data_IF_424644093377
#
_entry.id   IF_424644093377
#
_cell.length_a   1.000
_cell.length_b   1.000
_cell.length_c   1.000
_cell.angle_alpha   90.00
_cell.angle_beta   90.00
_cell.angle_gamma   90.00
#
_symmetry.space_group_name_H-M   'P 1'
#
loop_
_entity.id
_entity.type
_entity.pdbx_description
1 polymer ?
#
# COMPACT_ATOMS: atom_id res chain seq x y z
N UNK A 1 -0.67 26.95 -9.67
CA UNK A 1 0.42 26.23 -10.57
C UNK A 1 -1.04 24.88 -11.00
N UNK A 2 -0.57 24.49 -12.51
CA UNK A 2 -1.37 23.06 -13.01
C UNK A 2 -0.44 22.14 -13.20
N UNK A 3 -0.25 21.35 -12.40
CA UNK A 3 0.01 19.75 -12.60
C UNK A 3 -0.46 19.43 -13.89
N UNK A 4 0.16 18.24 -14.87
CA UNK A 4 -0.35 17.95 -16.18
C UNK A 4 0.16 16.66 -16.10
N UNK A 5 -0.26 15.71 -16.39
CA UNK A 5 -0.21 14.29 -17.30
C UNK A 5 -0.01 14.50 -18.53
N UNK A 6 1.01 13.88 -19.20
CA UNK A 6 1.36 13.42 -20.40
C UNK A 6 1.52 12.09 -20.75
N UNK A 7 1.24 11.74 -21.51
CA UNK A 7 0.76 10.29 -22.46
C UNK A 7 1.26 10.12 -24.05
N UNK A 8 2.28 9.71 -23.81
CA UNK A 8 3.34 9.40 -25.51
C UNK A 8 2.94 8.04 -25.57
N UNK A 9 1.99 7.10 -26.33
CA UNK A 9 2.16 6.07 -27.48
C UNK A 9 2.26 5.93 -28.86
N UNK A 10 2.92 6.71 -29.06
CA UNK A 10 3.52 7.28 -30.52
C UNK A 10 4.48 5.21 -30.76
N UNK A 11 5.40 4.87 -30.30
CA UNK A 11 5.71 3.63 -30.57
C UNK A 11 5.14 2.62 -30.26
N UNK A 12 4.97 1.60 -30.53
CA UNK A 12 4.16 0.48 -30.15
C UNK A 12 4.79 -0.45 -29.32
N UNK A 13 6.35 -0.33 -29.18
CA UNK A 13 6.92 -1.22 -28.03
C UNK A 13 7.01 -0.63 -26.48
N UNK A 14 6.66 0.77 -26.59
CA UNK A 14 6.95 1.53 -25.18
C UNK A 14 5.30 2.93 -25.42
N UNK A 15 4.68 3.00 -23.80
CA UNK A 15 4.14 3.82 -23.55
C UNK A 15 4.98 4.60 -22.22
N UNK A 16 4.83 6.04 -22.63
CA UNK A 16 5.48 6.96 -21.81
C UNK A 16 4.37 7.68 -21.22
N UNK A 17 4.41 7.80 -20.00
CA UNK A 17 4.04 8.65 -18.98
C UNK A 17 4.55 9.77 -17.96
N UNK A 18 4.47 11.01 -18.37
CA UNK A 18 4.79 11.90 -17.47
C UNK A 18 3.97 12.85 -16.90
N UNK A 19 4.13 13.25 -15.42
CA UNK A 19 3.70 14.23 -14.91
C UNK A 19 4.28 15.36 -14.67
N UNK A 20 3.77 16.44 -14.88
CA UNK A 20 4.46 17.47 -14.92
C UNK A 20 4.07 18.70 -14.32
N UNK A 21 4.91 19.59 -13.55
CA UNK A 21 4.46 20.85 -12.55
C UNK A 21 4.67 21.99 -13.42
N UNK A 22 3.78 22.85 -14.02
CA UNK A 22 4.46 23.82 -14.84
C UNK A 22 5.70 23.71 -15.97
N UNK A 23 6.80 24.00 -15.75
CA UNK A 23 7.93 23.12 -16.50
C UNK A 23 8.31 22.24 -15.82
N UNK A 24 8.38 21.65 -14.50
CA UNK A 24 9.42 21.08 -13.87
C UNK A 24 8.67 19.19 -14.29
N UNK A 25 9.86 18.32 -14.19
CA UNK A 25 9.44 17.13 -14.76
C UNK A 25 9.30 16.60 -13.10
N UNK A 26 7.84 16.03 -12.63
CA UNK A 26 7.74 15.60 -11.41
C UNK A 26 7.78 14.09 -11.39
N UNK A 27 7.34 13.10 -12.09
CA UNK A 27 7.19 11.98 -12.10
C UNK A 27 7.68 11.71 -14.03
N UNK A 28 8.14 10.31 -13.93
CA UNK A 28 8.29 9.79 -15.39
C UNK A 28 8.13 8.17 -15.07
N UNK A 29 7.20 7.51 -15.57
CA UNK A 29 7.32 6.10 -15.67
C UNK A 29 6.86 5.79 -17.72
N UNK A 30 6.74 4.35 -17.71
CA UNK A 30 7.28 3.75 -19.25
C UNK A 30 7.03 2.29 -18.78
N UNK A 31 5.91 1.62 -19.73
CA UNK A 31 5.40 0.50 -19.54
C UNK A 31 6.03 -0.02 -20.84
N UNK A 32 6.37 -1.27 -21.04
CA UNK A 32 7.17 -1.70 -22.42
C UNK A 32 6.43 -3.05 -22.87
N UNK A 33 6.17 -3.12 -24.01
CA UNK A 33 5.01 -3.78 -24.56
C UNK A 33 5.09 -5.62 -24.35
N UNK A 34 6.73 -5.50 -24.07
CA UNK A 34 7.00 -7.14 -24.11
C UNK A 34 6.93 -7.73 -22.54
N UNK A 35 6.91 -7.01 -21.36
CA UNK A 35 6.17 -7.04 -20.41
C UNK A 35 5.56 -6.78 -19.41
N UNK A 36 4.20 -7.35 -19.83
CA UNK A 36 2.94 -7.53 -18.80
C UNK A 36 3.10 -7.36 -17.73
N UNK A 37 3.02 -6.17 -16.59
CA UNK A 37 2.81 -6.48 -15.21
C UNK A 37 1.77 -7.46 -14.55
N UNK A 38 1.67 -8.21 -14.57
CA UNK A 38 0.48 -9.11 -13.67
C UNK A 38 0.14 -8.63 -12.48
N UNK A 39 1.00 -8.16 -11.40
CA UNK A 39 0.83 -7.96 -10.07
C UNK A 39 -0.16 -6.71 -10.39
N UNK A 40 -1.46 -6.84 -9.22
CA UNK A 40 -2.30 -5.65 -8.60
C UNK A 40 -3.45 -5.74 -10.16
N UNK A 41 -3.19 -6.78 -10.60
CA UNK A 41 -4.58 -7.42 -11.41
C UNK A 41 -5.52 -7.99 -10.94
N UNK A 42 -7.01 -7.81 -11.07
CA UNK A 42 -7.80 -8.36 -10.67
C UNK A 42 -8.95 -9.30 -11.50
N UNK A 43 -9.21 -10.53 -11.39
CA UNK A 43 -9.27 -11.88 -11.92
C UNK A 43 -10.49 -12.06 -11.67
N UNK A 44 -11.69 -12.69 -12.12
CA UNK A 44 -12.52 -13.49 -12.20
C UNK A 44 -11.78 -14.89 -12.38
N UNK A 45 -11.42 -15.46 -11.28
CA UNK A 45 -11.48 -16.94 -11.38
C UNK A 45 -11.93 -18.22 -10.55
N UNK A 46 -11.65 -19.44 -11.22
CA UNK A 46 -12.15 -20.54 -10.62
C UNK A 46 -11.08 -21.54 -9.51
N UNK A 47 -11.76 -21.63 -8.71
CA UNK A 47 -11.53 -22.27 -7.64
C UNK A 47 -10.82 -23.85 -8.32
N UNK A 48 -9.72 -23.98 -8.78
CA UNK A 48 -9.45 -25.69 -9.35
C UNK A 48 -9.67 -26.76 -8.18
N UNK A 49 -8.25 -26.44 -7.41
CA UNK A 49 -8.68 -27.63 -5.64
C UNK A 49 -8.50 -27.13 -4.27
N UNK A 50 -8.53 -27.25 -3.46
CA UNK A 50 -8.32 -27.20 -2.25
C UNK A 50 -7.11 -27.65 -1.52
N UNK A 51 -5.87 -27.19 -0.99
CA UNK A 51 -5.10 -28.04 -0.34
C UNK A 51 -4.75 -27.84 1.28
N UNK A 52 -5.70 -29.17 1.92
CA UNK A 52 -6.10 -28.75 3.39
C UNK A 52 -4.81 -28.54 4.35
N UNK A 53 -3.69 -28.93 3.52
CA UNK A 53 -2.18 -29.74 4.55
C UNK A 53 -1.92 -28.28 4.34
N UNK A 54 -1.91 -27.46 3.24
CA UNK A 54 -1.42 -26.13 2.97
C UNK A 54 -2.31 -24.68 3.67
N UNK A 55 -3.36 -25.03 4.23
CA UNK A 55 -4.60 -24.41 4.05
C UNK A 55 -4.81 -23.09 3.25
N UNK A 56 -4.96 -23.29 1.56
CA UNK A 56 -4.47 -23.12 0.97
C UNK A 56 -5.99 -23.61 -0.46
N UNK A 57 -6.49 -22.95 -1.19
CA UNK A 57 -6.82 -22.98 -2.96
C UNK A 57 -5.84 -22.95 -3.65
N UNK A 58 -6.02 -23.93 -5.30
CA UNK A 58 -5.57 -23.05 -6.24
C UNK A 58 -6.51 -22.57 -7.20
N UNK A 59 -5.97 -21.61 -7.54
CA UNK A 59 -7.31 -20.96 -8.65
C UNK A 59 -6.55 -20.73 -10.08
N UNK A 60 -7.54 -20.95 -11.06
CA UNK A 60 -7.48 -20.92 -12.52
C UNK A 60 -8.09 -19.28 -12.58
N UNK A 61 -6.89 -18.51 -12.97
CA UNK A 61 -7.29 -17.19 -13.24
C UNK A 61 -7.21 -16.88 -15.09
N UNK A 62 -6.75 -17.63 -15.64
CA UNK A 62 -6.13 -17.84 -17.26
C UNK A 62 -4.97 -17.33 -17.33
N UNK A 63 -3.80 -17.38 -16.40
CA UNK A 63 -2.69 -17.97 -16.49
C UNK A 63 -2.10 -19.11 -16.70
N UNK A 64 -0.54 -18.77 -17.45
CA UNK A 64 0.04 -19.87 -17.61
C UNK A 64 0.07 -20.96 -16.64
N UNK A 65 -0.16 -20.70 -15.15
CA UNK A 65 -0.26 -21.71 -14.12
C UNK A 65 -0.92 -21.12 -13.29
N UNK A 66 -1.73 -22.17 -12.56
CA UNK A 66 -2.82 -21.95 -11.45
C UNK A 66 -2.10 -20.96 -10.24
N UNK A 67 -2.97 -19.93 -9.40
CA UNK A 67 -2.45 -19.09 -8.62
C UNK A 67 -2.87 -19.58 -7.14
N UNK A 68 -2.20 -19.68 -6.23
CA UNK A 68 -1.96 -19.69 -4.93
C UNK A 68 -2.81 -18.97 -4.17
N UNK A 69 -3.74 -19.03 -3.63
CA UNK A 69 -4.55 -18.58 -2.94
C UNK A 69 -4.57 -19.39 -1.21
N UNK A 70 -4.23 -18.43 -0.30
CA UNK A 70 -4.02 -18.83 1.24
C UNK A 70 -5.54 -18.37 1.98
N UNK A 71 -6.16 -19.44 2.67
CA UNK A 71 -7.08 -19.27 3.39
C UNK A 71 -7.34 -18.14 4.19
N UNK A 72 -6.31 -17.64 5.05
CA UNK A 72 -6.08 -15.85 5.77
C UNK A 72 -6.06 -14.91 4.59
N UNK A 73 -6.06 -15.25 3.17
CA UNK A 73 -6.41 -13.91 2.02
C UNK A 73 -7.68 -13.76 1.53
N UNK A 74 -8.68 -15.32 2.54
CA UNK A 74 -9.95 -15.14 1.73
C UNK A 74 -11.04 -13.93 2.38
N UNK A 75 -11.33 -13.51 1.59
CA UNK A 75 -12.30 -12.14 2.59
C UNK A 75 -13.80 -13.60 2.92
N UNK A 76 -14.19 -13.16 4.33
CA UNK A 76 -15.25 -13.91 4.40
C UNK A 76 -16.55 -14.26 3.85
N UNK A 77 -16.83 -13.32 2.64
CA UNK A 77 -18.16 -13.16 2.08
C UNK A 77 -17.89 -14.50 1.19
N UNK A 78 -17.09 -15.26 1.01
CA UNK A 78 -16.81 -16.22 0.12
C UNK A 78 -16.68 -17.46 1.29
N UNK A 79 -16.93 -17.37 2.27
CA UNK A 79 -17.09 -18.93 3.06
C UNK A 79 -18.54 -19.23 2.99
N UNK A 80 -18.59 -20.83 3.11
CA UNK A 80 -19.78 -21.05 3.02
C UNK A 80 -20.45 -21.52 4.38
N UNK A 81 -20.64 -20.38 5.07
CA UNK A 81 -21.52 -20.33 6.38
C UNK A 81 -22.82 -19.60 6.60
N UNK A 82 -23.48 -20.18 8.05
CA UNK A 82 -24.87 -19.22 7.54
C UNK A 82 -24.79 -17.73 7.99
N UNK A 83 -25.84 -17.15 7.43
CA UNK A 83 -25.61 -15.74 6.92
C UNK A 83 -25.34 -14.88 8.34
N UNK A 84 -26.10 -15.59 9.62
CA UNK A 84 -25.35 -15.20 11.17
C UNK A 84 -24.32 -15.35 11.70
N UNK A 85 -23.64 -16.17 11.26
CA UNK A 85 -22.04 -16.37 11.28
C UNK A 85 -20.98 -15.55 10.79
N UNK A 86 -21.54 -15.15 9.57
CA UNK A 86 -20.70 -14.39 8.48
C UNK A 86 -20.79 -12.61 9.26
N UNK A 87 -22.00 -11.64 9.51
CA UNK A 87 -22.09 -10.48 10.41
C UNK A 87 -21.89 -10.79 11.38
N UNK A 88 -21.82 -11.57 12.05
CA UNK A 88 -20.45 -11.74 13.47
C UNK A 88 -19.24 -11.32 13.13
N UNK A 89 -18.66 -12.57 12.05
CA UNK A 89 -17.69 -11.95 11.69
C UNK A 89 -16.94 -10.63 11.11
N UNK A 90 -17.67 -10.25 10.06
CA UNK A 90 -17.47 -9.30 9.42
C UNK A 90 -17.54 -8.37 10.99
N UNK A 91 -18.33 -8.05 11.82
CA UNK A 91 -18.42 -6.88 12.86
C UNK A 91 -17.76 -6.97 13.68
N UNK A 92 -16.96 -8.67 14.54
CA UNK A 92 -15.45 -8.41 14.49
C UNK A 92 -14.69 -7.76 13.76
N UNK A 93 -14.31 -8.23 12.57
CA UNK A 93 -13.19 -7.60 11.84
C UNK A 93 -13.46 -5.94 11.31
N UNK A 94 -14.31 -4.96 11.40
CA UNK A 94 -15.37 -3.58 11.76
C UNK A 94 -14.43 -3.38 13.25
N UNK A 95 -15.03 -3.77 13.85
CA UNK A 95 -14.37 -3.52 15.04
C UNK A 95 -12.94 -3.15 15.36
N UNK A 96 -12.24 -4.48 15.37
CA UNK A 96 -11.00 -4.06 15.55
C UNK A 96 -9.78 -3.47 14.41
N UNK A 97 -10.67 -3.33 12.94
CA UNK A 97 -10.00 -2.37 12.36
C UNK A 97 -10.45 -0.82 12.73
N UNK A 98 -11.34 -0.38 13.09
CA UNK A 98 -11.66 0.46 13.78
C UNK A 98 -10.78 0.81 15.05
N UNK A 99 -10.53 0.10 16.19
CA UNK A 99 -9.51 -0.26 17.17
C UNK A 99 -8.41 -0.14 16.65
N UNK A 100 -7.89 -0.52 15.76
CA UNK A 100 -6.46 -0.51 14.79
C UNK A 100 -6.26 0.85 14.04
N UNK A 101 -7.09 1.63 13.64
CA UNK A 101 -7.36 2.99 12.94
C UNK A 101 -7.05 3.88 14.39
N UNK A 102 -8.09 3.49 15.76
CA UNK A 102 -7.96 4.65 16.63
C UNK A 102 -6.26 4.89 17.11
N UNK A 103 -5.89 3.37 17.18
CA UNK A 103 -4.70 2.97 17.85
C UNK A 103 -3.41 3.97 16.74
N UNK A 104 -3.15 3.85 15.10
CA UNK A 104 -2.59 4.37 14.63
C UNK A 104 -2.29 6.29 14.45
N UNK A 105 -3.61 6.16 14.69
CA UNK A 105 -3.77 7.71 14.69
C UNK A 105 -3.56 8.73 16.05
N UNK A 106 -3.13 7.77 17.60
CA UNK A 106 -2.57 7.78 18.66
C UNK A 106 -1.59 7.66 18.93
N UNK A 107 -0.63 7.11 17.59
CA UNK A 107 0.66 6.72 17.54
C UNK A 107 1.13 8.25 16.73
N UNK A 108 0.70 8.33 15.55
CA UNK A 108 0.99 9.35 14.65
C UNK A 108 1.23 10.89 15.88
N UNK A 109 0.36 10.99 16.22
CA UNK A 109 0.03 12.05 17.30
C UNK A 109 1.18 12.16 18.34
N UNK A 110 1.49 11.45 19.12
CA UNK A 110 3.02 10.84 19.76
C UNK A 110 4.21 11.17 18.73
N UNK A 111 4.27 10.90 17.82
CA UNK A 111 5.52 11.13 17.81
C UNK A 111 5.66 12.33 16.69
N UNK A 112 4.67 13.24 16.03
CA UNK A 112 5.21 14.32 16.16
C UNK A 112 5.11 15.11 17.12
N UNK A 113 5.37 14.88 18.34
CA UNK A 113 5.32 15.32 19.79
C UNK A 113 6.82 15.07 20.28
N UNK A 114 7.57 14.01 19.96
CA UNK A 114 8.81 13.61 20.19
C UNK A 114 9.65 14.31 19.23
N UNK A 115 9.26 14.74 17.89
CA UNK A 115 10.18 15.19 17.30
C UNK A 115 10.48 16.63 17.26
N UNK A 116 9.38 17.37 18.02
CA UNK A 116 9.72 18.82 18.78
C UNK A 116 10.42 19.10 19.89
N UNK A 117 10.65 17.99 20.52
CA UNK A 117 11.18 17.55 21.63
C UNK A 117 12.74 17.63 21.52
N UNK A 118 13.29 17.07 20.52
CA UNK A 118 14.98 16.79 19.90
C UNK A 118 15.02 17.89 19.32
N UNK A 119 14.42 19.07 19.05
CA UNK A 119 15.32 20.46 18.21
C UNK A 119 15.43 21.54 19.46
N UNK A 120 14.59 21.35 20.58
CA UNK A 120 15.01 22.63 21.71
C UNK A 120 16.30 22.14 22.19
N UNK A 121 16.83 21.51 22.14
CA UNK A 121 18.14 20.94 23.16
C UNK A 121 19.34 21.66 22.62
N UNK A 122 19.67 21.71 21.45
CA UNK A 122 20.95 21.87 20.55
C UNK A 122 20.94 23.63 20.37
N UNK A 123 21.36 24.53 20.96
CA UNK A 123 21.39 25.60 21.39
C UNK A 123 23.00 25.36 22.08
N UNK A 124 23.89 25.75 21.24
CA UNK A 124 25.74 26.13 21.47
C UNK A 124 25.52 27.11 22.28
N UNK A 125 26.30 26.56 23.53
CA UNK A 125 26.69 27.34 24.94
C UNK A 125 27.83 28.31 24.16
N UNK A 126 27.90 29.69 23.70
CA UNK A 126 29.02 30.79 23.41
C UNK A 126 29.45 31.09 24.75
N UNK A 127 30.72 30.43 24.79
CA UNK A 127 31.77 31.12 25.70
C UNK A 127 32.80 32.12 25.84
N UNK A 128 31.81 33.39 26.46
CA UNK A 128 32.55 34.54 26.41
C UNK A 128 33.88 34.81 27.12
N UNK A 129 35.04 35.03 26.45
CA UNK A 129 36.20 34.86 27.01
C UNK A 129 36.24 36.35 27.58
N UNK A 130 36.52 36.45 28.73
CA UNK A 130 36.87 37.31 29.42
C UNK A 130 38.35 37.38 29.25
N UNK A 131 38.92 38.97 28.72
CA UNK A 131 40.16 39.61 28.52
C UNK A 131 40.22 40.36 29.87
N UNK A 132 41.18 40.14 30.84
CA UNK A 132 41.98 40.62 31.74
C UNK A 132 43.15 40.59 32.12
N UNK A 133 44.36 41.22 31.67
CA UNK A 133 45.54 41.50 32.41
C UNK A 133 46.90 40.42 32.38
#
# INVERSE_FOLDING_TARGET
MTTRMLIDATHAEETRIVVVDGKRLVDFDFETATKRQLKGNIYLAKVTRVEPSLQAAFVDYGGNRHGFLAFNEIHPDYYQIPVADREALLADEAEQAARQAELEDRVDENNDHVENVNKNESEPVIAEGDDAV
#
